data_IF_300537206974
#
_entry.id   IF_300537206974
#
_cell.length_a   1.000
_cell.length_b   1.000
_cell.length_c   1.000
_cell.angle_alpha   90.00
_cell.angle_beta   90.00
_cell.angle_gamma   90.00
#
_symmetry.space_group_name_H-M   'P 1'
#
loop_
_entity.id
_entity.type
_entity.pdbx_description
1 polymer ?
#
# COMPACT_ATOMS: atom_id res chain seq x y z
N UNK A 1 24.47 -21.22 10.87
CA UNK A 1 24.34 -20.26 10.23
C UNK A 1 22.70 -20.24 10.14
N UNK A 2 21.93 -20.73 9.92
CA UNK A 2 20.31 -21.47 9.19
C UNK A 2 19.60 -20.92 10.64
N UNK A 3 19.99 -21.45 11.82
CA UNK A 3 19.63 -21.02 13.32
C UNK A 3 19.66 -19.29 13.48
N UNK A 4 20.68 -18.43 13.33
CA UNK A 4 20.31 -17.22 13.58
C UNK A 4 19.69 -17.05 12.65
N UNK A 5 19.17 -17.13 11.36
CA UNK A 5 18.16 -16.47 10.22
C UNK A 5 16.87 -17.03 10.98
N UNK A 6 16.70 -17.69 11.26
CA UNK A 6 15.18 -18.13 12.14
C UNK A 6 14.86 -17.47 13.39
N UNK A 7 15.84 -17.77 13.97
CA UNK A 7 15.66 -16.67 15.32
C UNK A 7 15.63 -15.11 15.07
N UNK A 8 16.22 -14.34 13.91
CA UNK A 8 15.98 -13.53 13.04
C UNK A 8 14.49 -13.63 12.63
N UNK A 9 14.00 -14.21 12.04
CA UNK A 9 13.08 -14.24 11.47
C UNK A 9 12.03 -13.97 12.37
N UNK A 10 11.78 -15.02 13.37
CA UNK A 10 10.97 -15.43 14.31
C UNK A 10 11.05 -13.65 15.06
N UNK A 11 12.03 -13.16 15.52
CA UNK A 11 11.61 -11.97 16.31
C UNK A 11 11.55 -10.93 15.18
N UNK A 12 10.86 -10.77 14.07
CA UNK A 12 10.36 -9.94 13.24
C UNK A 12 11.62 -9.39 12.40
N UNK A 13 13.20 -9.50 12.61
CA UNK A 13 14.19 -8.87 12.19
C UNK A 13 14.26 -8.87 10.54
N UNK A 14 14.57 -7.78 9.94
CA UNK A 14 15.36 -7.37 8.61
C UNK A 14 16.51 -8.69 8.77
N UNK A 15 16.88 -9.32 7.69
CA UNK A 15 17.76 -10.26 7.24
C UNK A 15 18.83 -9.38 6.37
N UNK A 16 19.82 -9.60 6.72
CA UNK A 16 21.17 -9.52 5.83
C UNK A 16 21.06 -9.79 4.10
N UNK A 17 21.59 -9.24 3.22
CA UNK A 17 21.21 -9.58 1.81
C UNK A 17 22.26 -10.99 1.96
N UNK A 18 23.45 -11.03 2.84
CA UNK A 18 24.15 -12.37 2.53
C UNK A 18 22.85 -13.53 3.42
N UNK A 19 22.26 -13.10 4.38
CA UNK A 19 21.32 -14.07 4.88
C UNK A 19 20.30 -14.49 4.43
N UNK A 20 20.17 -13.50 3.28
CA UNK A 20 19.01 -13.66 2.30
C UNK A 20 19.13 -14.57 1.21
N UNK A 21 20.10 -14.76 0.59
CA UNK A 21 20.59 -15.01 -0.49
C UNK A 21 21.15 -16.63 0.03
N UNK A 22 21.78 -16.38 0.94
CA UNK A 22 21.63 -18.24 1.75
C UNK A 22 20.76 -18.97 2.27
N UNK A 23 19.28 -17.95 2.66
CA UNK A 23 18.21 -18.96 3.09
C UNK A 23 17.46 -19.32 1.92
N UNK A 24 17.54 -18.24 0.53
CA UNK A 24 17.19 -18.88 -0.80
C UNK A 24 17.70 -20.22 -1.24
N UNK A 25 18.69 -19.94 -1.02
CA UNK A 25 19.48 -21.14 -1.98
C UNK A 25 18.90 -22.34 -1.06
N UNK A 26 18.93 -22.56 0.71
CA UNK A 26 18.74 -23.70 1.38
C UNK A 26 17.57 -24.00 1.91
N UNK A 27 16.47 -23.04 2.41
CA UNK A 27 15.02 -23.02 2.33
C UNK A 27 14.30 -22.14 1.33
N UNK A 28 13.99 -22.33 0.26
CA UNK A 28 13.24 -21.41 -0.47
C UNK A 28 11.85 -21.17 -0.08
N UNK A 29 10.78 -21.86 0.39
CA UNK A 29 9.88 -22.10 1.30
C UNK A 29 10.01 -20.73 2.25
N UNK A 30 10.70 -21.03 3.19
CA UNK A 30 10.71 -20.05 4.20
C UNK A 30 11.48 -18.57 4.00
N UNK A 31 12.13 -18.89 2.99
CA UNK A 31 12.44 -17.17 2.59
C UNK A 31 11.46 -16.66 1.82
N UNK A 32 10.00 -17.24 1.22
CA UNK A 32 9.00 -16.83 0.91
C UNK A 32 7.94 -16.18 1.89
N UNK A 33 7.85 -16.83 2.75
CA UNK A 33 7.32 -16.17 4.12
C UNK A 33 8.18 -15.56 4.63
N UNK A 34 9.31 -15.27 4.57
CA UNK A 34 10.04 -13.82 5.18
C UNK A 34 9.95 -12.61 4.35
N UNK A 35 9.97 -13.07 2.76
CA UNK A 35 9.19 -12.11 2.02
C UNK A 35 7.88 -11.56 2.36
N UNK A 36 6.99 -12.79 2.82
CA UNK A 36 5.54 -11.96 3.31
C UNK A 36 5.13 -11.14 4.45
N UNK A 37 6.00 -11.53 4.96
CA UNK A 37 6.29 -10.94 6.52
C UNK A 37 6.91 -9.69 6.47
N UNK A 38 8.21 -9.03 5.45
CA UNK A 38 8.68 -8.16 4.92
C UNK A 38 7.24 -7.03 4.50
N UNK A 39 6.67 -7.48 3.44
CA UNK A 39 5.93 -7.17 2.47
C UNK A 39 4.08 -6.58 3.61
N UNK A 40 4.06 -7.46 4.16
CA UNK A 40 2.92 -6.84 5.49
C UNK A 40 3.65 -5.77 6.37
N UNK A 41 4.97 -5.86 6.89
CA UNK A 41 5.07 -4.39 7.35
C UNK A 41 5.63 -3.13 6.84
N UNK A 42 5.82 -3.36 5.04
CA UNK A 42 6.04 -2.69 4.38
C UNK A 42 4.74 -1.64 4.21
N UNK A 43 3.64 -2.88 4.07
CA UNK A 43 2.39 -2.02 3.91
C UNK A 43 2.13 -1.29 5.10
N UNK A 44 1.80 -2.14 6.12
CA UNK A 44 1.79 -1.18 7.26
C UNK A 44 2.24 0.12 8.07
N UNK A 45 3.88 0.03 7.20
CA UNK A 45 4.61 1.85 7.30
C UNK A 45 4.10 2.45 6.68
N UNK A 46 3.63 1.90 5.42
CA UNK A 46 3.07 3.53 4.16
C UNK A 46 1.87 3.55 4.47
N UNK A 47 0.86 2.73 5.22
CA UNK A 47 -0.18 2.97 5.64
C UNK A 47 -0.13 4.41 6.78
N UNK A 48 0.52 3.78 7.96
CA UNK A 48 1.07 4.41 8.66
C UNK A 48 1.19 6.29 8.55
N UNK A 49 2.37 6.42 7.29
CA UNK A 49 2.73 7.46 6.98
C UNK A 49 1.63 7.92 6.13
N UNK A 50 0.23 7.76 5.73
CA UNK A 50 -0.51 8.48 5.23
C UNK A 50 -1.75 8.67 6.16
N UNK A 51 -1.79 7.94 7.56
CA UNK A 51 -2.99 8.20 8.57
C UNK A 51 -2.94 9.53 8.99
N UNK A 52 -4.08 10.37 9.03
CA UNK A 52 -4.62 11.54 9.49
C UNK A 52 -4.64 11.75 10.81
N UNK A 53 -4.95 11.26 11.90
CA UNK A 53 -5.19 10.90 12.91
C UNK A 53 -4.85 10.40 13.87
N UNK A 54 -4.60 10.15 15.08
CA UNK A 54 -4.06 8.68 16.00
C UNK A 54 -5.36 8.04 15.85
N UNK A 55 -6.49 8.36 15.42
CA UNK A 55 -7.59 7.25 15.50
C UNK A 55 -7.50 5.83 14.47
N UNK A 56 -7.33 6.87 13.24
CA UNK A 56 -6.69 6.05 11.72
C UNK A 56 -5.40 5.54 12.11
N UNK A 57 -4.67 5.49 12.99
CA UNK A 57 -3.51 4.31 13.07
C UNK A 57 -3.90 3.21 13.79
N UNK A 58 -4.64 3.49 15.21
CA UNK A 58 -5.44 2.42 15.52
C UNK A 58 -6.02 1.45 14.92
N UNK A 59 -6.86 1.89 14.01
CA UNK A 59 -7.81 1.35 13.20
C UNK A 59 -6.83 0.63 12.14
N UNK A 60 -5.74 0.92 11.50
CA UNK A 60 -4.65 0.48 10.70
C UNK A 60 -4.10 -0.21 11.54
N UNK A 61 -3.75 0.11 12.38
CA UNK A 61 -2.92 -1.27 13.50
C UNK A 61 -3.86 -2.59 13.81
N UNK A 62 -5.35 -2.19 14.15
CA UNK A 62 -6.66 -3.24 14.54
C UNK A 62 -6.10 -4.02 13.17
N UNK A 63 -6.60 -3.24 12.09
CA UNK A 63 -6.62 -4.37 10.76
C UNK A 63 -5.46 -5.11 10.37
N UNK A 64 -4.52 -4.26 10.64
CA UNK A 64 -3.17 -5.31 10.31
C UNK A 64 -3.09 -6.71 11.29
N UNK A 65 -3.10 -6.27 12.24
CA UNK A 65 -3.32 -7.80 13.53
C UNK A 65 -4.45 -8.26 13.11
N UNK A 66 -5.71 -8.55 12.58
CA UNK A 66 -6.86 -9.49 12.61
C UNK A 66 -6.48 -9.21 11.23
N UNK A 67 -5.51 -9.32 10.10
CA UNK A 67 -5.59 -9.79 8.72
C UNK A 67 -4.79 -10.82 9.08
N UNK A 68 -3.86 -11.21 10.17
CA UNK A 68 -3.02 -12.32 10.32
C UNK A 68 -3.53 -13.73 10.85
N UNK A 69 -3.99 -14.62 10.02
CA UNK A 69 -4.86 -15.68 10.65
C UNK A 69 -4.16 -16.47 11.84
N UNK A 70 -5.22 -16.85 12.79
CA UNK A 70 -4.41 -17.57 13.59
C UNK A 70 -3.77 -18.95 13.79
N UNK A 71 -4.16 -19.63 12.28
CA UNK A 71 -3.61 -20.55 12.32
C UNK A 71 -2.22 -20.64 10.83
N UNK A 72 -1.40 -19.33 11.44
CA UNK A 72 -0.21 -19.19 10.39
C UNK A 72 0.59 -19.60 11.59
N UNK A 73 1.54 -20.55 11.36
CA UNK A 73 3.20 -20.91 12.43
C UNK A 73 3.13 -19.74 12.18
N UNK A 74 3.47 -18.59 11.56
CA UNK A 74 4.63 -17.86 11.83
C UNK A 74 3.62 -16.25 11.97
N UNK A 75 2.59 -16.71 12.63
CA UNK A 75 1.95 -15.52 13.39
C UNK A 75 2.74 -14.71 14.38
N UNK A 76 3.30 -15.01 15.07
CA UNK A 76 4.12 -14.10 15.90
C UNK A 76 5.72 -13.64 15.69
N UNK A 77 6.37 -14.30 13.86
CA UNK A 77 7.10 -13.37 13.60
C UNK A 77 6.08 -12.30 12.52
N UNK A 78 4.80 -12.71 12.19
CA UNK A 78 4.57 -11.38 11.79
C UNK A 78 3.95 -10.31 12.47
N UNK A 79 3.36 -10.75 13.78
CA UNK A 79 3.34 -9.73 15.10
C UNK A 79 4.48 -9.20 15.04
N UNK A 80 5.62 -9.76 15.67
CA UNK A 80 6.77 -8.61 15.91
C UNK A 80 7.49 -8.18 14.70
N UNK A 81 7.28 -8.08 13.81
CA UNK A 81 8.13 -7.53 12.67
C UNK A 81 6.78 -6.31 12.42
N UNK A 82 5.20 -6.09 12.92
CA UNK A 82 4.29 -5.20 12.52
C UNK A 82 4.52 -4.33 13.64
N UNK A 83 5.36 -5.13 14.91
CA UNK A 83 5.23 -4.32 16.12
C UNK A 83 6.29 -3.48 15.83
N UNK A 84 7.39 -3.75 15.77
CA UNK A 84 8.60 -2.73 15.44
C UNK A 84 8.50 -1.88 14.52
N UNK A 85 7.83 -1.74 13.29
CA UNK A 85 7.39 -0.98 12.26
C UNK A 85 6.27 0.39 13.55
N UNK A 86 5.14 -0.12 14.10
CA UNK A 86 4.39 0.65 15.36
C UNK A 86 5.38 1.38 16.12
N UNK A 87 6.12 0.70 16.88
CA UNK A 87 6.59 1.54 17.48
C UNK A 87 7.65 2.27 17.04
N UNK A 88 8.59 2.14 16.12
CA UNK A 88 9.36 3.18 14.89
C UNK A 88 8.26 4.65 14.75
N UNK A 89 7.08 4.37 14.23
CA UNK A 89 6.35 5.12 13.87
C UNK A 89 5.65 6.07 14.91
N UNK A 90 5.50 5.24 16.28
CA UNK A 90 4.98 5.96 17.63
C UNK A 90 5.94 7.13 18.11
N UNK A 91 7.19 6.39 17.65
CA UNK A 91 8.51 7.06 18.36
C UNK A 91 8.60 8.58 17.35
N UNK A 92 8.47 8.42 16.02
CA UNK A 92 8.31 9.29 14.77
C UNK A 92 7.76 10.34 15.32
N UNK A 93 7.97 12.16 14.91
CA UNK A 93 7.50 13.01 15.04
C UNK A 93 6.44 12.92 14.17
N UNK A 94 5.99 12.21 13.13
CA UNK A 94 4.66 12.09 12.18
C UNK A 94 3.84 11.79 13.62
N UNK A 95 3.44 11.21 14.01
CA UNK A 95 2.74 10.49 14.97
C UNK A 95 2.46 11.43 15.86
N UNK A 96 3.61 12.22 16.67
CA UNK A 96 3.36 13.25 17.84
C UNK A 96 2.63 14.34 16.72
N UNK A 97 2.68 14.72 15.77
CA UNK A 97 2.13 15.78 14.92
C UNK A 97 0.54 15.50 14.53
N UNK A 98 0.19 14.07 14.29
CA UNK A 98 -1.12 13.87 14.45
C UNK A 98 -2.38 14.30 15.27
N UNK A 99 -3.54 14.81 14.97
CA UNK A 99 -4.37 15.02 15.99
C UNK A 99 -4.82 13.89 16.37
N UNK A 100 -5.57 14.14 17.51
CA UNK A 100 -6.18 13.17 18.18
C UNK A 100 -7.32 12.50 17.57
N UNK A 101 -8.50 13.05 17.16
CA UNK A 101 -9.49 13.17 15.67
C UNK A 101 -9.26 13.11 14.22
N UNK A 102 -9.61 12.79 13.92
CA UNK A 102 -10.47 12.49 12.20
C UNK A 102 -10.83 14.04 11.74
N UNK A 103 -11.90 14.42 12.60
CA UNK A 103 -12.30 15.57 12.31
C UNK A 103 -11.34 17.04 12.90
N UNK A 104 -10.54 16.69 13.67
CA UNK A 104 -9.85 17.98 13.91
C UNK A 104 -8.67 18.08 12.60
N UNK A 105 -8.42 17.07 12.06
CA UNK A 105 -7.52 17.20 10.76
C UNK A 105 -8.35 18.18 9.49
N UNK A 106 -9.32 17.45 9.50
CA UNK A 106 -10.16 18.24 8.83
C UNK A 106 -10.70 19.70 8.69
N UNK A 107 -10.48 20.36 9.87
CA UNK A 107 -10.85 21.38 10.12
C UNK A 107 -9.69 22.49 10.25
N UNK A 108 -8.44 21.58 10.05
CA UNK A 108 -7.26 22.46 10.42
C UNK A 108 -6.89 22.55 8.45
N UNK A 109 -7.47 22.24 7.61
CA UNK A 109 -7.21 22.01 6.18
C UNK A 109 -8.12 23.29 5.78
N UNK A 110 -9.78 23.22 6.42
CA UNK A 110 -10.45 24.40 6.20
C UNK A 110 -10.06 25.82 6.24
N UNK A 111 -9.06 25.98 7.46
CA UNK A 111 -8.82 27.37 8.04
C UNK A 111 -7.89 27.88 7.22
N UNK A 112 -6.97 27.45 6.65
CA UNK A 112 -5.84 27.97 5.69
C UNK A 112 -6.54 28.60 4.10
N UNK A 113 -7.49 28.58 3.65
CA UNK A 113 -8.17 29.23 3.22
C UNK A 113 -9.21 30.57 3.45
N UNK A 114 -8.81 31.16 2.98
CA UNK A 114 -9.33 32.94 2.66
C UNK A 114 -9.31 34.21 3.91
N UNK A 115 -8.61 35.37 3.07
CA UNK A 115 -9.78 36.60 3.13
C UNK A 115 -9.87 36.18 1.39
N UNK A 116 -11.56 36.56 1.14
CA UNK A 116 -11.89 37.15 0.17
C UNK A 116 -12.01 38.20 -0.44
N UNK A 117 -11.78 38.44 -2.00
CA UNK A 117 -12.26 39.59 -2.37
C UNK A 117 -13.34 39.15 -3.77
N UNK A 118 -14.78 39.20 -2.83
CA UNK A 118 -15.75 39.37 -3.45
C UNK A 118 -16.13 40.48 -4.77
N UNK A 119 -15.78 39.78 -6.59
CA UNK A 119 -16.28 40.87 -7.32
C UNK A 119 -16.81 40.05 -8.11
N UNK A 120 -18.10 39.68 -8.52
CA UNK A 120 -18.51 39.66 -9.97
C UNK A 120 -18.10 38.59 -11.14
N UNK A 121 -18.76 37.30 -11.56
CA UNK A 121 -20.48 36.70 -11.69
C UNK A 121 -20.09 35.56 -12.05
N UNK A 122 -21.63 35.39 -12.10
CA UNK A 122 -22.98 33.93 -12.77
C UNK A 122 -21.78 33.42 -13.12
N UNK A 123 -21.54 32.13 -13.90
CA UNK A 123 -22.30 31.38 -14.10
C UNK A 123 -22.14 29.75 -14.29
N UNK A 124 -23.15 29.09 -14.75
CA UNK A 124 -23.12 27.67 -13.78
C UNK A 124 -22.55 26.63 -15.20
N UNK A 125 -21.55 25.87 -14.70
CA UNK A 125 -21.77 24.18 -15.24
C UNK A 125 -20.90 24.35 -16.39
N UNK A 126 -19.48 23.84 -15.95
CA UNK A 126 -19.22 22.41 -16.71
C UNK A 126 -17.68 22.14 -16.35
N UNK A 127 -17.83 21.12 -15.39
CA UNK A 127 -16.97 19.44 -15.91
C UNK A 127 -15.63 19.99 -16.91
N UNK A 128 -14.77 19.75 -16.53
CA UNK A 128 -13.62 18.66 -16.73
C UNK A 128 -13.21 19.01 -18.01
N UNK A 129 -12.05 19.68 -17.64
CA UNK A 129 -10.87 19.69 -19.00
C UNK A 129 -9.51 20.44 -17.95
N UNK A 130 -8.60 19.78 -18.11
CA UNK A 130 -7.68 18.67 -18.95
C UNK A 130 -6.47 18.58 -18.40
N UNK A 131 -5.95 17.44 -17.60
CA UNK A 131 -4.29 17.19 -17.96
C UNK A 131 -4.51 15.63 -18.19
N UNK A 132 -3.61 15.62 -19.31
CA UNK A 132 -3.24 14.68 -19.70
C UNK A 132 -2.37 13.66 -19.51
N UNK A 133 -2.70 12.81 -19.64
CA UNK A 133 -2.29 11.10 -19.41
C UNK A 133 -3.13 10.40 -20.17
N UNK A 134 -2.72 9.58 -21.39
CA UNK A 134 -2.59 8.64 -22.17
C UNK A 134 -3.79 7.87 -21.64
N UNK A 135 -5.13 8.16 -21.96
CA UNK A 135 -6.31 7.43 -21.27
C UNK A 135 -6.08 5.97 -22.42
N UNK A 136 -5.86 5.23 -21.33
CA UNK A 136 -6.24 3.69 -21.99
C UNK A 136 -7.55 3.42 -21.54
N UNK A 137 -8.56 4.31 -22.48
CA UNK A 137 -10.08 4.18 -22.46
C UNK A 137 -10.47 2.83 -22.72
N UNK A 138 -11.02 2.07 -21.45
CA UNK A 138 -11.92 1.00 -21.56
C UNK A 138 -13.21 0.88 -22.36
N UNK A 139 -13.51 2.30 -22.89
CA UNK A 139 -14.81 2.49 -24.21
C UNK A 139 -14.00 2.07 -25.62
N UNK A 140 -12.75 2.29 -25.84
CA UNK A 140 -12.18 2.07 -27.20
C UNK A 140 -11.69 0.58 -27.11
N UNK A 141 -11.98 -0.15 -26.39
CA UNK A 141 -11.89 -1.50 -26.28
C UNK A 141 -12.96 -2.27 -27.41
N UNK A 142 -12.72 -2.37 -28.49
CA UNK A 142 -13.38 -3.17 -29.70
C UNK A 142 -14.19 -4.20 -29.31
N UNK A 143 -15.02 -4.82 -29.32
CA UNK A 143 -15.48 -6.35 -28.93
C UNK A 143 -14.09 -7.31 -30.01
N UNK A 144 -13.78 -8.29 -29.25
CA UNK A 144 -13.23 -9.37 -29.84
C UNK A 144 -13.58 -10.14 -31.58
N UNK A 145 -14.94 -9.76 -32.24
CA UNK A 145 -15.72 -10.11 -33.19
C UNK A 145 -14.68 -9.26 -34.26
N UNK A 146 -14.67 -7.19 -34.38
CA UNK A 146 -13.29 -7.11 -35.25
C UNK A 146 -12.42 -7.41 -35.53
N UNK A 147 -11.49 -8.06 -34.64
CA UNK A 147 -10.13 -8.35 -34.36
C UNK A 147 -10.42 -9.60 -35.23
N UNK A 148 -11.12 -10.48 -35.27
CA UNK A 148 -11.70 -11.59 -36.05
C UNK A 148 -11.86 -11.35 -37.50
N UNK A 149 -12.58 -10.55 -38.05
CA UNK A 149 -12.63 -9.80 -39.46
C UNK A 149 -11.58 -9.45 -39.95
N UNK A 150 -10.52 -8.71 -39.45
CA UNK A 150 -9.30 -8.40 -39.46
C UNK A 150 -8.02 -9.46 -40.05
N UNK A 151 -7.97 -10.45 -40.03
CA UNK A 151 -7.40 -11.85 -40.30
C UNK A 151 -6.70 -11.42 -41.61
N UNK A 152 -6.09 -11.26 -42.33
CA UNK A 152 -5.87 -11.91 -43.64
C UNK A 152 -6.28 -13.13 -44.22
N UNK A 153 -7.56 -13.25 -44.80
CA UNK A 153 -7.78 -14.86 -45.54
C UNK A 153 -6.53 -14.97 -46.95
N UNK A 154 -5.80 -16.30 -45.62
CA UNK A 154 -4.93 -17.21 -47.20
C UNK A 154 -5.58 -17.68 -48.08
N UNK A 155 -5.83 -17.51 -48.94
CA UNK A 155 -6.24 -17.76 -50.33
C UNK A 155 -5.08 -18.98 -50.56
N UNK A 156 -5.39 -20.37 -50.40
CA UNK A 156 -5.02 -21.39 -50.54
C UNK A 156 -5.07 -21.38 -52.11
N UNK A 157 -4.20 -21.54 -52.92
CA UNK A 157 -4.77 -21.14 -54.34
C UNK A 157 -4.04 -22.94 -54.63
N UNK A 158 -5.06 -23.31 -55.14
CA UNK A 158 -4.80 -24.82 -55.48
C UNK A 158 -4.03 -26.03 -55.51
#
# INVERSE_FOLDING_TARGET
>A
MMSKIQTKIKSGKKLTSKEETYLKKHNPELYMQYLRIRKMAQCLENQLKHAKSKEEVNDIIFHAFNSISDKDEYKEAIVNALNEVVKDFQHSDAFQKLPDTNEEAMNHKKSTKLPSNEDQDDDFNNLSDSSESEDFDPMTWTPLQDVIDAMPTFEISS
#
